data_IF_589559573291
#
_entry.id   IF_589559573291
#
_cell.length_a   1.000
_cell.length_b   1.000
_cell.length_c   1.000
_cell.angle_alpha   90.00
_cell.angle_beta   90.00
_cell.angle_gamma   90.00
#
_symmetry.space_group_name_H-M   'P 1'
#
loop_
_entity.id
_entity.type
_entity.pdbx_description
1 polymer ?
#
# COMPACT_ATOMS: atom_id res chain seq x y z
N UNK A 1 -11.90 7.97 -3.33
CA UNK A 1 -11.15 8.43 -1.78
C UNK A 1 -12.11 9.51 -1.78
N UNK A 2 -12.19 10.74 -0.82
CA UNK A 2 -12.38 11.70 0.03
C UNK A 2 -11.43 12.02 0.45
N UNK A 3 -10.95 12.63 0.37
CA UNK A 3 -9.47 13.57 0.81
C UNK A 3 -9.72 14.05 1.83
N UNK A 4 -10.56 13.57 2.76
CA UNK A 4 -10.37 13.83 4.57
C UNK A 4 -9.85 12.58 5.45
N UNK A 5 -8.38 12.71 5.95
CA UNK A 5 -7.83 11.82 6.56
C UNK A 5 -8.05 12.24 8.51
N UNK A 6 -9.23 11.78 8.85
CA UNK A 6 -9.86 12.40 10.44
C UNK A 6 -10.46 13.91 9.82
N UNK A 7 -9.83 14.70 10.68
CA UNK A 7 -10.47 16.35 10.58
C UNK A 7 -9.84 17.22 9.31
N UNK A 8 -8.52 16.51 8.71
CA UNK A 8 -7.67 16.92 8.11
C UNK A 8 -8.33 17.02 6.10
N UNK A 9 -7.97 17.95 5.53
CA UNK A 9 -8.58 17.90 4.06
C UNK A 9 -7.10 17.26 3.55
N UNK A 10 -6.82 16.75 3.38
CA UNK A 10 -5.74 15.81 2.24
C UNK A 10 -5.83 16.28 0.67
N UNK A 11 -4.72 16.86 0.24
CA UNK A 11 -4.53 17.72 -1.55
C UNK A 11 -4.78 16.16 -2.05
N UNK A 12 -5.14 16.77 -3.24
CA UNK A 12 -6.24 15.44 -4.00
C UNK A 12 -5.07 14.84 -4.55
N UNK A 13 -3.72 15.08 -5.09
CA UNK A 13 -2.76 14.47 -5.87
C UNK A 13 -2.05 13.50 -4.72
N UNK A 14 -2.42 13.77 -3.41
CA UNK A 14 -1.83 12.88 -2.23
C UNK A 14 -2.81 11.82 -2.33
N UNK A 15 -3.78 12.10 -2.51
CA UNK A 15 -5.11 10.76 -2.41
C UNK A 15 -5.42 10.25 -4.10
N UNK A 16 -4.65 10.51 -4.93
CA UNK A 16 -4.30 10.20 -6.42
C UNK A 16 -3.58 9.24 -6.27
N UNK A 17 -2.06 9.69 -5.74
CA UNK A 17 -1.28 8.22 -5.13
C UNK A 17 -1.80 7.17 -4.33
N UNK A 18 -2.31 7.52 -3.39
CA UNK A 18 -3.17 6.59 -2.39
C UNK A 18 -3.64 5.77 -2.80
N UNK A 19 -4.38 6.17 -4.30
CA UNK A 19 -5.95 5.46 -4.76
C UNK A 19 -4.92 4.33 -5.79
N UNK A 20 -4.01 4.89 -6.46
CA UNK A 20 -3.09 3.74 -7.10
C UNK A 20 -2.41 2.75 -6.23
N UNK A 21 -1.81 3.31 -5.13
CA UNK A 21 -1.35 1.96 -4.45
C UNK A 21 -2.27 0.91 -4.16
N UNK A 22 -3.64 1.36 -3.87
CA UNK A 22 -5.22 0.44 -3.49
C UNK A 22 -5.12 -0.20 -4.62
N UNK A 23 -5.71 0.63 -5.61
CA UNK A 23 -5.92 -0.45 -7.24
C UNK A 23 -4.74 -1.36 -7.31
N UNK A 24 -3.62 -0.97 -7.46
CA UNK A 24 -2.40 -1.98 -7.92
C UNK A 24 -2.90 -3.48 -7.07
N UNK A 25 -2.84 -3.16 -5.58
CA UNK A 25 -2.77 -4.18 -4.24
C UNK A 25 -4.65 -4.80 -4.71
N UNK A 26 -5.62 -4.09 -4.73
CA UNK A 26 -6.51 -5.08 -4.79
C UNK A 26 -6.39 -5.37 -6.26
N UNK A 27 -5.66 -5.16 -7.30
CA UNK A 27 -6.06 -6.20 -8.65
C UNK A 27 -4.64 -7.08 -8.59
N UNK A 28 -4.03 -6.88 -7.59
CA UNK A 28 -2.99 -8.18 -7.59
C UNK A 28 -3.47 -9.66 -6.41
N UNK A 29 -4.15 -8.97 -5.56
CA UNK A 29 -4.97 -9.49 -4.62
C UNK A 29 -5.96 -10.75 -5.68
N UNK A 30 -6.56 -9.88 -6.49
CA UNK A 30 -7.71 -10.79 -7.59
C UNK A 30 -6.82 -11.38 -8.79
N UNK A 31 -5.71 -11.45 -8.73
CA UNK A 31 -4.47 -12.16 -10.05
C UNK A 31 -4.12 -13.58 -8.86
N UNK A 32 -3.88 -13.09 -7.51
CA UNK A 32 -3.33 -14.66 -7.43
C UNK A 32 -4.52 -15.41 -6.69
N UNK A 33 -3.81 -16.90 -7.00
CA UNK A 33 -4.80 -18.04 -6.74
C UNK A 33 -4.54 -18.12 -4.92
N UNK A 34 -4.28 -17.44 -3.98
CA UNK A 34 -4.10 -17.61 -2.96
C UNK A 34 -5.37 -16.41 -1.85
N UNK A 35 -5.40 -17.28 -0.78
CA UNK A 35 -6.17 -15.73 -0.14
C UNK A 35 -4.89 -14.54 0.53
N UNK A 36 -5.66 -13.60 0.05
CA UNK A 36 -4.67 -12.04 0.18
C UNK A 36 -5.87 -11.52 1.09
N UNK A 37 -5.63 -11.11 2.08
CA UNK A 37 -5.82 -10.02 2.92
C UNK A 37 -5.12 -8.61 3.00
N UNK A 38 -6.25 -7.73 2.23
CA UNK A 38 -5.95 -6.12 1.85
C UNK A 38 -6.01 -5.15 2.91
N UNK A 39 -5.37 -4.80 3.23
CA UNK A 39 -5.85 -3.94 4.80
C UNK A 39 -4.96 -2.44 3.94
N UNK A 40 -6.22 -0.92 4.25
CA UNK A 40 -5.75 -0.12 3.81
C UNK A 40 -5.82 1.03 5.56
N UNK A 41 -4.46 1.01 6.10
CA UNK A 41 -4.97 2.40 6.79
C UNK A 41 -4.73 3.50 6.70
N UNK A 42 -4.75 4.40 7.47
CA UNK A 42 -4.03 5.96 7.43
C UNK A 42 -2.67 5.87 8.14
N UNK A 43 -1.70 6.36 7.65
CA UNK A 43 0.04 6.49 7.72
C UNK A 43 0.05 7.31 9.00
N UNK A 44 -1.17 8.34 8.98
CA UNK A 44 -0.72 8.86 10.19
C UNK A 44 -1.02 8.27 11.72
N UNK A 45 -1.60 7.78 11.40
CA UNK A 45 -2.61 6.99 12.33
C UNK A 45 -1.91 5.96 12.74
N UNK A 46 -1.09 5.07 11.93
CA UNK A 46 -0.27 3.39 12.01
C UNK A 46 1.16 4.39 11.61
N UNK A 47 1.81 5.36 12.17
CA UNK A 47 3.26 5.90 11.75
C UNK A 47 4.39 4.83 12.33
N UNK A 48 4.00 4.72 13.65
CA UNK A 48 5.17 3.44 14.05
C UNK A 48 5.14 2.57 13.27
N UNK A 49 3.87 1.30 13.13
CA UNK A 49 3.95 0.54 12.53
C UNK A 49 4.67 0.70 10.97
N UNK A 50 4.10 1.73 9.99
CA UNK A 50 4.88 2.04 9.13
C UNK A 50 6.38 2.03 9.37
N UNK A 51 6.57 2.96 10.27
CA UNK A 51 8.53 2.68 10.16
C UNK A 51 9.04 1.61 10.50
N UNK A 52 7.87 0.77 11.07
CA UNK A 52 8.87 -1.07 11.41
C UNK A 52 9.35 -1.45 10.02
N UNK A 53 8.82 -1.12 9.36
CA UNK A 53 8.87 -1.65 7.65
C UNK A 53 9.38 -0.85 6.78
N UNK A 54 10.20 0.25 7.22
CA UNK A 54 10.98 1.38 6.41
C UNK A 54 10.34 2.33 6.10
N UNK A 55 8.66 2.41 6.20
CA UNK A 55 7.53 3.39 5.28
C UNK A 55 7.97 4.81 6.02
N UNK A 56 9.03 5.37 5.71
CA UNK A 56 9.16 6.98 6.04
C UNK A 56 7.77 8.38 5.27
N UNK A 57 7.74 8.04 4.39
CA UNK A 57 6.72 8.73 3.36
C UNK A 57 5.33 8.06 2.68
N UNK A 58 4.28 8.30 3.01
CA UNK A 58 2.87 7.82 2.17
C UNK A 58 2.78 8.06 0.82
N UNK A 59 2.39 7.54 0.13
CA UNK A 59 1.77 6.07 0.28
C UNK A 59 2.68 5.39 0.62
N UNK A 60 2.79 3.78 1.21
CA UNK A 60 3.42 2.88 1.58
C UNK A 60 2.70 1.80 1.49
N UNK A 61 3.23 0.58 0.83
CA UNK A 61 3.08 -0.61 0.40
C UNK A 61 3.83 -1.68 1.03
N UNK A 62 3.19 -2.60 1.93
CA UNK A 62 4.09 -3.81 2.40
C UNK A 62 3.41 -5.23 2.00
N UNK A 63 4.26 -6.04 1.94
CA UNK A 63 3.78 -7.24 1.69
C UNK A 63 4.24 -8.40 2.72
N UNK A 64 3.95 -9.15 3.37
CA UNK A 64 4.32 -10.32 4.58
C UNK A 64 5.36 -9.14 5.61
N UNK A 65 5.37 -8.07 6.07
CA UNK A 65 6.17 -7.50 6.11
C UNK A 65 7.39 -6.89 5.85
N UNK A 66 7.55 -7.13 4.52
CA UNK A 66 8.66 -6.33 3.23
C UNK A 66 7.89 -5.37 3.07
N UNK A 67 8.32 -4.09 2.72
CA UNK A 67 8.29 -2.14 2.05
C UNK A 67 8.65 -2.78 0.94
N UNK A 68 7.27 -2.72 -0.83
CA UNK A 68 7.74 -3.02 -1.32
C UNK A 68 7.88 -1.52 -2.22
N UNK A 69 7.04 -0.77 -1.85
CA UNK A 69 7.15 1.15 -2.34
C UNK A 69 6.80 1.88 -1.44
N UNK A 70 7.19 3.20 -1.73
CA UNK A 70 6.55 4.41 -0.73
C UNK A 70 6.60 6.06 -1.81
N UNK A 71 5.92 6.70 -1.63
CA UNK A 71 5.48 7.57 -2.14
C UNK A 71 5.37 8.15 -3.26
N UNK A 72 6.38 8.65 -4.06
CA UNK A 72 6.06 9.15 -5.35
C UNK A 72 6.39 7.30 -6.33
N UNK A 73 6.88 6.20 -5.92
CA UNK A 73 7.26 4.75 -6.45
C UNK A 73 5.97 4.41 -6.33
N UNK A 74 5.03 4.68 -7.42
CA UNK A 74 3.37 4.26 -7.30
C UNK A 74 4.17 2.36 -8.03
N UNK A 75 3.56 1.53 -7.20
CA UNK A 75 3.86 0.04 -7.97
C UNK A 75 2.92 -0.13 -8.85
N UNK A 76 3.51 -0.68 -9.27
CA UNK A 76 2.50 -1.68 -10.82
C UNK A 76 1.67 -2.96 -10.10
N UNK A 77 0.63 -3.29 -10.70
CA UNK A 77 0.08 -4.60 -10.14
C UNK A 77 0.74 -5.71 -9.86
N UNK A 78 1.76 -5.85 -11.11
CA UNK A 78 2.27 -6.93 -11.34
C UNK A 78 3.74 -7.29 -10.51
N UNK A 79 4.04 -6.33 -9.58
CA UNK A 79 5.28 -5.71 -8.90
C UNK A 79 4.84 -6.32 -7.83
N UNK A 80 3.27 -5.87 -7.25
CA UNK A 80 2.93 -6.54 -6.17
C UNK A 80 2.34 -7.87 -6.22
N UNK A 81 1.83 -8.91 -7.37
CA UNK A 81 1.76 -9.60 -7.42
C UNK A 81 3.06 -10.77 -7.08
N UNK A 82 4.18 -10.24 -7.82
CA UNK A 82 5.45 -10.69 -7.08
C UNK A 82 5.64 -11.22 -6.18
N UNK A 83 5.96 -9.68 -5.50
CA UNK A 83 6.01 -9.82 -4.03
C UNK A 83 5.11 -10.22 -3.30
N UNK A 84 4.24 -10.74 -3.72
CA UNK A 84 3.24 -11.58 -2.73
C UNK A 84 3.98 -13.33 -3.57
N UNK A 85 4.03 -13.47 -4.14
CA UNK A 85 4.56 -14.90 -4.56
C UNK A 85 5.78 -15.26 -3.89
N UNK A 86 6.62 -14.21 -3.88
CA UNK A 86 8.08 -14.31 -3.47
C UNK A 86 7.89 -14.32 -1.52
N UNK A 87 6.85 -13.99 -1.05
CA UNK A 87 6.36 -14.15 0.46
C UNK A 87 5.97 -15.26 0.47
N UNK A 88 4.98 -16.07 -0.23
CA UNK A 88 4.66 -17.62 -0.01
C UNK A 88 6.16 -18.63 -0.05
N UNK A 89 7.43 -17.96 -0.55
CA UNK A 89 8.45 -19.21 -0.57
C UNK A 89 9.39 -18.90 0.16
N UNK A 90 9.26 -18.10 1.43
CA UNK A 90 10.09 -18.05 2.47
C UNK A 90 9.94 -18.95 3.86
#
# INVERSE_FOLDING_TARGET
MTGYHGKLKIPESFCRECNLFVQAADAAAAQVDVDVDVSVVSWWTHFPFALRYGGYHPPVIVVEGTRLSQGHQVPTTESVVEAIKKSMNR
#
